data_IF_123292739643
#
_entry.id   IF_123292739643
#
_cell.length_a   1.000
_cell.length_b   1.000
_cell.length_c   1.000
_cell.angle_alpha   90.00
_cell.angle_beta   90.00
_cell.angle_gamma   90.00
#
_symmetry.space_group_name_H-M   'P 1'
#
loop_
_entity.id
_entity.type
_entity.pdbx_description
1 polymer ?
#
# COMPACT_ATOMS: atom_id res chain seq x y z
N UNK A 1 12.40 -15.64 -17.56
CA UNK A 1 11.81 -14.86 -16.02
C UNK A 1 11.08 -13.73 -16.69
N UNK A 2 9.65 -13.88 -16.36
CA UNK A 2 8.40 -12.81 -16.51
C UNK A 2 9.16 -10.99 -16.05
N UNK A 3 9.29 -10.16 -17.03
CA UNK A 3 9.50 -9.33 -16.84
C UNK A 3 8.67 -8.34 -16.22
N UNK A 4 7.75 -8.48 -16.30
CA UNK A 4 6.62 -7.60 -15.58
C UNK A 4 7.16 -7.38 -14.27
N UNK A 5 7.25 -6.10 -13.92
CA UNK A 5 7.53 -5.40 -12.90
C UNK A 5 6.23 -5.41 -11.83
N UNK A 6 5.42 -5.72 -11.11
CA UNK A 6 4.33 -5.53 -10.31
C UNK A 6 4.05 -4.19 -9.65
N UNK A 7 3.64 -3.71 -10.10
CA UNK A 7 3.18 -2.00 -9.20
C UNK A 7 2.11 -2.02 -9.23
N UNK A 8 1.57 -1.49 -7.76
CA UNK A 8 0.49 -1.29 -7.15
C UNK A 8 0.15 0.33 -7.79
N UNK A 9 -1.22 -0.07 -8.52
CA UNK A 9 -1.32 1.07 -8.96
C UNK A 9 -2.86 2.05 -8.08
N UNK A 10 -2.50 2.88 -7.26
CA UNK A 10 -3.95 3.61 -6.23
C UNK A 10 -5.08 4.17 -7.24
N UNK A 11 -5.89 4.11 -6.59
CA UNK A 11 -7.20 4.43 -7.54
C UNK A 11 -8.10 5.34 -6.94
N UNK A 12 -7.41 6.39 -7.17
CA UNK A 12 -7.45 7.69 -7.08
C UNK A 12 -9.43 8.34 -7.21
N UNK A 13 -10.17 7.17 -8.34
CA UNK A 13 -11.62 7.13 -8.34
C UNK A 13 -12.15 6.92 -7.33
N UNK A 14 -11.77 6.15 -6.15
CA UNK A 14 -12.18 5.95 -4.89
C UNK A 14 -12.66 6.75 -3.97
N UNK A 15 -11.91 7.78 -3.87
CA UNK A 15 -11.97 9.12 -3.38
C UNK A 15 -13.37 9.20 -2.87
N UNK A 16 -14.03 9.27 -1.86
CA UNK A 16 -15.39 9.92 -1.62
C UNK A 16 -15.64 11.32 -1.46
N UNK A 17 -16.41 11.84 -1.19
CA UNK A 17 -16.66 12.83 -0.41
C UNK A 17 -18.04 13.68 -0.35
N UNK A 18 -18.23 14.47 0.81
CA UNK A 18 -19.33 14.76 1.16
C UNK A 18 -20.69 13.54 1.89
N UNK A 19 -19.78 12.90 2.54
CA UNK A 19 -20.53 11.51 3.51
C UNK A 19 -21.30 12.27 4.01
N UNK A 20 -21.98 11.71 4.97
CA UNK A 20 -22.95 12.04 5.88
C UNK A 20 -22.06 12.10 7.42
N UNK A 21 -21.53 12.38 8.71
CA UNK A 21 -21.34 11.80 9.44
C UNK A 21 -19.83 11.88 9.87
N UNK A 22 -18.99 11.36 8.30
CA UNK A 22 -17.24 11.55 7.62
C UNK A 22 -17.10 13.42 7.00
N UNK A 23 -16.34 14.36 7.67
CA UNK A 23 -15.52 15.30 7.12
C UNK A 23 -14.96 15.40 5.94
N UNK A 24 -14.87 15.86 4.98
CA UNK A 24 -14.13 15.95 3.65
C UNK A 24 -12.76 16.22 4.28
N UNK A 25 -12.57 16.81 5.18
CA UNK A 25 -10.92 17.04 5.86
C UNK A 25 -10.96 15.84 6.33
N UNK A 26 -11.17 14.56 6.94
CA UNK A 26 -10.77 13.63 7.53
C UNK A 26 -10.43 13.16 6.01
N UNK A 27 -11.45 12.62 5.53
CA UNK A 27 -11.05 12.14 3.84
C UNK A 27 -10.32 12.61 3.29
N UNK A 28 -9.62 13.49 3.33
CA UNK A 28 -8.69 13.97 2.74
C UNK A 28 -7.14 13.78 2.90
N UNK A 29 -7.64 14.06 4.41
CA UNK A 29 -6.29 13.53 5.38
C UNK A 29 -5.73 11.70 4.98
N UNK A 30 -7.03 10.95 5.30
CA UNK A 30 -6.70 9.72 5.08
C UNK A 30 -6.70 9.03 3.68
N UNK A 31 -7.05 9.89 3.17
CA UNK A 31 -6.89 9.36 1.15
C UNK A 31 -5.88 9.50 0.73
N UNK A 32 -5.25 11.10 1.08
CA UNK A 32 -4.36 11.66 0.25
C UNK A 32 -2.67 11.24 0.92
N UNK A 33 -2.77 11.10 2.16
CA UNK A 33 -1.30 10.78 2.93
C UNK A 33 -1.21 9.26 3.36
N UNK A 34 -2.16 8.73 3.63
CA UNK A 34 -2.21 7.52 4.31
C UNK A 34 -1.90 6.53 3.26
N UNK A 35 -3.66 6.15 2.68
CA UNK A 35 -3.87 5.39 1.45
C UNK A 35 -2.08 5.92 0.31
N UNK A 36 -2.29 6.76 -0.24
CA UNK A 36 -1.29 6.80 -1.23
C UNK A 36 -0.04 6.31 -0.13
N UNK A 37 0.09 6.34 0.89
CA UNK A 37 1.92 6.30 1.69
C UNK A 37 1.86 4.98 1.84
N UNK A 38 0.84 3.86 1.59
CA UNK A 38 0.61 2.46 1.40
C UNK A 38 1.11 2.04 0.06
N UNK A 39 0.49 2.78 -0.43
CA UNK A 39 0.64 2.11 -2.61
C UNK A 39 2.52 2.91 -2.77
N UNK A 40 2.76 3.87 -2.00
CA UNK A 40 4.36 4.50 -2.65
C UNK A 40 4.99 3.78 -1.78
N UNK A 41 5.00 3.05 -0.91
CA UNK A 41 5.52 2.37 -0.41
C UNK A 41 5.69 1.10 -0.28
N UNK A 42 4.79 0.49 -0.88
CA UNK A 42 4.40 -1.11 -1.26
C UNK A 42 5.34 -1.06 -2.69
N UNK A 43 5.41 0.01 -3.36
CA UNK A 43 6.42 -0.38 -5.07
C UNK A 43 7.41 0.02 -4.67
N UNK A 44 7.64 0.85 -3.61
CA UNK A 44 9.38 0.70 -3.08
C UNK A 44 9.95 -0.62 -2.92
N UNK A 45 9.25 -1.64 -1.96
CA UNK A 45 9.27 -2.01 -1.56
C UNK A 45 9.57 -3.62 -2.50
N UNK A 46 8.12 -3.63 -3.40
CA UNK A 46 8.35 -4.48 -4.54
C UNK A 46 9.71 -3.72 -5.03
N UNK A 47 9.96 -3.13 -5.75
CA UNK A 47 11.26 -2.61 -6.54
C UNK A 47 12.75 -2.98 -5.58
N UNK A 48 13.04 -2.81 -4.42
CA UNK A 48 14.02 -3.62 -3.62
C UNK A 48 13.77 -4.91 -3.53
N UNK A 49 12.73 -5.89 -3.82
CA UNK A 49 12.44 -6.91 -3.43
C UNK A 49 13.02 -7.69 -4.93
N UNK A 50 12.87 -6.76 -6.36
CA UNK A 50 13.84 -7.44 -7.20
C UNK A 50 15.30 -7.88 -7.19
N UNK A 51 15.79 -6.88 -5.95
CA UNK A 51 17.79 -6.63 -6.77
C UNK A 51 18.38 -7.29 -5.12
N UNK A 52 17.26 -8.02 -3.73
CA UNK A 52 17.54 -7.86 -2.69
C UNK A 52 18.04 -9.22 -2.71
N UNK A 53 19.58 -9.76 -2.44
CA UNK A 53 20.44 -10.82 -1.99
C UNK A 53 19.53 -11.95 -1.01
N UNK A 54 18.68 -13.08 -1.72
CA UNK A 54 17.94 -13.93 -0.65
C UNK A 54 18.90 -14.86 -0.06
N UNK A 55 20.09 -14.70 -0.85
CA UNK A 55 20.99 -15.87 0.01
C UNK A 55 21.31 -15.59 1.18
N UNK A 56 20.90 -14.61 1.99
CA UNK A 56 21.21 -13.83 3.05
C UNK A 56 20.14 -13.90 3.83
N UNK A 57 18.85 -14.44 3.76
CA UNK A 57 17.63 -14.62 4.69
C UNK A 57 18.25 -15.29 5.50
N UNK A 58 17.43 -14.77 6.75
CA UNK A 58 17.52 -15.16 8.02
C UNK A 58 16.86 -14.92 8.85
N UNK A 59 16.00 -15.56 9.69
CA UNK A 59 14.87 -15.43 10.80
C UNK A 59 15.06 -14.27 11.87
N UNK A 60 16.31 -13.90 12.56
CA UNK A 60 16.53 -13.25 13.13
C UNK A 60 16.45 -12.07 13.06
N UNK A 61 16.88 -11.77 11.54
CA UNK A 61 17.14 -10.56 10.93
C UNK A 61 17.86 -10.32 9.62
N UNK A 62 17.48 -10.05 8.31
CA UNK A 62 17.17 -10.30 7.09
C UNK A 62 16.84 -9.02 6.20
N UNK A 63 17.27 -8.29 5.41
CA UNK A 63 16.28 -7.59 4.70
C UNK A 63 15.77 -8.03 3.66
N UNK A 64 15.88 -8.62 3.33
CA UNK A 64 14.50 -9.51 3.05
C UNK A 64 13.62 -10.20 3.80
N UNK A 65 13.64 -10.65 4.74
CA UNK A 65 12.60 -10.99 6.02
C UNK A 65 11.89 -9.19 6.48
N UNK A 66 12.63 -8.21 5.98
CA UNK A 66 12.05 -6.82 6.78
C UNK A 66 11.16 -6.15 5.64
N UNK A 67 11.76 -6.87 4.41
CA UNK A 67 11.28 -6.24 3.16
C UNK A 67 9.58 -7.27 2.93
N UNK A 68 9.75 -8.32 3.32
CA UNK A 68 8.42 -9.00 3.05
C UNK A 68 8.32 -9.22 4.13
N UNK A 69 8.31 -8.36 5.62
CA UNK A 69 7.36 -8.03 6.38
C UNK A 69 6.27 -6.68 6.22
N UNK A 70 6.94 -5.48 5.33
CA UNK A 70 6.61 -4.25 5.71
C UNK A 70 5.93 -4.32 4.15
N UNK A 71 5.78 -5.65 3.38
CA UNK A 71 5.35 -5.67 2.11
C UNK A 71 3.57 -6.25 2.52
N UNK A 72 3.59 -7.01 3.43
CA UNK A 72 2.33 -6.97 3.89
C UNK A 72 1.29 -6.12 5.13
N UNK A 73 2.17 -5.20 5.75
CA UNK A 73 1.44 -4.44 6.20
C UNK A 73 1.24 -2.99 5.02
N UNK A 74 1.93 -2.96 4.44
CA UNK A 74 1.75 -2.06 3.03
C UNK A 74 0.37 -2.75 1.77
N UNK A 75 0.40 -3.75 1.82
CA UNK A 75 -0.15 -4.63 0.76
C UNK A 75 -1.49 -4.35 1.40
N UNK A 76 -1.99 -4.72 2.58
CA UNK A 76 -2.86 -4.84 3.29
C UNK A 76 -3.35 -3.46 3.70
N UNK A 77 -2.34 -2.50 3.90
CA UNK A 77 -2.72 -1.15 3.96
C UNK A 77 -3.32 -0.38 2.52
N UNK A 78 -3.26 -0.91 1.60
CA UNK A 78 -3.32 -0.39 0.25
C UNK A 78 -4.96 -0.86 -0.37
N UNK A 79 -4.86 -2.62 -0.25
CA UNK A 79 -6.15 -3.11 -0.66
C UNK A 79 -7.08 -2.99 0.43
N UNK A 80 -7.02 -2.90 1.58
CA UNK A 80 -8.20 -2.31 2.70
C UNK A 80 -9.08 -1.03 2.36
N UNK A 81 -7.88 0.09 1.99
CA UNK A 81 -8.26 0.92 1.77
C UNK A 81 -9.23 1.19 0.51
N UNK A 82 -8.73 0.08 -0.28
CA UNK A 82 -9.69 0.32 -1.61
C UNK A 82 -10.85 -0.18 -1.13
N UNK A 83 -10.97 -1.18 -0.53
CA UNK A 83 -12.43 -1.99 -0.33
C UNK A 83 -12.90 -0.79 0.63
N UNK A 84 -12.27 0.04 2.13
CA UNK A 84 -13.10 0.73 2.82
C UNK A 84 -13.58 1.96 1.69
N UNK A 85 -12.69 2.82 1.19
CA UNK A 85 -13.39 3.92 0.45
C UNK A 85 -14.51 3.24 -0.37
N UNK A 86 -14.59 1.95 -1.52
CA UNK A 86 -15.49 1.53 -2.11
C UNK A 86 -16.76 1.79 -1.95
N UNK A 87 -16.68 1.27 -0.60
CA UNK A 87 -17.93 0.81 0.37
C UNK A 87 -18.55 2.28 1.12
N UNK A 88 -17.75 3.00 0.82
CA UNK A 88 -18.36 4.37 1.60
C UNK A 88 -19.54 5.00 0.04
N UNK A 89 -20.74 4.70 0.33
CA UNK A 89 -21.48 5.57 -0.29
C UNK A 89 -22.65 7.33 0.48
N UNK A 90 -23.02 8.00 -0.61
CA UNK A 90 -23.96 8.99 0.49
C UNK A 90 -25.25 8.26 -0.29
#
# INVERSE_FOLDING_TARGET
>A
MNTWQEKWNGKDGLKPKDLDGISNQQIDYHFETHYKGYVNRLNEIWEKLLSTDRSKANQNYSEFRELKLEETFNYDGALLHELYFGNLQK
#
